data_IF_975521641251
#
_entry.id   IF_975521641251
#
_cell.length_a   1.000
_cell.length_b   1.000
_cell.length_c   1.000
_cell.angle_alpha   90.00
_cell.angle_beta   90.00
_cell.angle_gamma   90.00
#
_symmetry.space_group_name_H-M   'P 1'
#
loop_
_entity.id
_entity.type
_entity.pdbx_description
1 polymer ?
#
# COMPACT_ATOMS: atom_id res chain seq x y z
N UNK A 1 -6.03 -13.86 -45.81
CA UNK A 1 -7.19 -13.87 -44.72
C UNK A 1 -6.89 -14.58 -43.45
N UNK A 2 -5.95 -14.20 -42.98
CA UNK A 2 -5.96 -14.77 -41.68
C UNK A 2 -6.52 -14.13 -40.39
N UNK A 3 -7.47 -15.16 -39.96
CA UNK A 3 -8.25 -14.42 -39.00
C UNK A 3 -7.46 -14.30 -37.28
N UNK A 4 -6.95 -13.70 -36.62
CA UNK A 4 -6.27 -13.57 -35.69
C UNK A 4 -7.42 -13.59 -34.00
N UNK A 5 -7.36 -14.61 -33.14
CA UNK A 5 -8.51 -14.56 -32.11
C UNK A 5 -7.43 -14.10 -31.20
N UNK A 6 -8.53 -13.10 -30.69
CA UNK A 6 -8.42 -12.43 -29.60
C UNK A 6 -8.70 -13.37 -28.25
N UNK A 7 -7.92 -13.84 -27.57
CA UNK A 7 -7.86 -14.56 -25.78
C UNK A 7 -8.21 -13.25 -25.22
N UNK A 8 -9.71 -13.64 -24.63
CA UNK A 8 -10.16 -12.85 -23.82
C UNK A 8 -9.55 -13.45 -22.21
N UNK A 9 -8.75 -13.18 -21.76
CA UNK A 9 -8.52 -13.36 -19.97
C UNK A 9 -9.30 -12.69 -19.14
N UNK A 10 -9.87 -13.98 -18.84
CA UNK A 10 -11.21 -13.78 -17.16
C UNK A 10 -10.34 -13.99 -16.19
N UNK A 11 -10.13 -13.10 -15.47
CA UNK A 11 -9.32 -12.99 -13.88
C UNK A 11 -11.00 -14.21 -13.45
N UNK A 12 -10.46 -15.22 -12.93
CA UNK A 12 -11.39 -16.13 -11.54
C UNK A 12 -10.95 -15.39 -10.62
N UNK A 13 -12.07 -14.91 -9.58
CA UNK A 13 -12.07 -15.12 -8.36
C UNK A 13 -12.16 -16.16 -7.72
N UNK A 14 -11.28 -16.49 -6.80
CA UNK A 14 -10.93 -17.61 -6.20
C UNK A 14 -11.23 -17.35 -4.63
N UNK A 15 -12.44 -17.71 -4.89
CA UNK A 15 -13.52 -17.90 -2.82
C UNK A 15 -12.59 -18.63 -2.25
N UNK A 16 -12.10 -18.81 -1.14
CA UNK A 16 -11.07 -18.98 -0.01
C UNK A 16 -12.26 -19.66 0.90
N UNK A 17 -12.55 -20.83 0.66
CA UNK A 17 -13.33 -21.38 1.59
C UNK A 17 -12.31 -21.47 3.05
N UNK A 18 -13.37 -21.05 4.46
CA UNK A 18 -12.84 -21.25 5.80
C UNK A 18 -13.20 -22.69 5.91
N UNK A 19 -12.26 -23.64 6.31
CA UNK A 19 -12.66 -24.79 7.09
C UNK A 19 -12.82 -24.78 8.30
N UNK A 20 -13.45 -24.47 8.98
CA UNK A 20 -13.48 -24.73 10.41
C UNK A 20 -12.98 -26.14 10.64
N UNK A 21 -11.80 -26.10 11.75
CA UNK A 21 -11.72 -27.66 12.41
C UNK A 21 -11.81 -27.47 13.87
N UNK A 22 -12.90 -27.66 14.04
CA UNK A 22 -13.85 -28.60 15.24
C UNK A 22 -12.69 -29.60 16.04
N UNK A 23 -12.00 -29.70 16.99
CA UNK A 23 -11.47 -30.45 17.08
C UNK A 23 -12.08 -30.98 18.92
N UNK A 24 -12.90 -31.82 18.72
CA UNK A 24 -12.87 -32.59 19.75
C UNK A 24 -12.17 -33.33 20.93
N UNK A 25 -11.83 -32.97 22.07
CA UNK A 25 -11.13 -33.56 23.20
C UNK A 25 -12.48 -34.01 23.80
N UNK A 26 -12.17 -35.64 23.75
CA UNK A 26 -13.09 -36.59 25.00
C UNK A 26 -11.86 -36.31 26.20
N UNK A 27 -12.83 -36.74 27.46
CA UNK A 27 -12.66 -36.06 28.43
C UNK A 27 -11.45 -37.60 29.57
N UNK A 28 -10.74 -37.19 29.91
CA UNK A 28 -10.14 -37.59 31.01
C UNK A 28 -10.46 -36.93 32.57
N UNK A 29 -10.76 -37.69 33.09
CA UNK A 29 -11.40 -37.68 34.51
C UNK A 29 -10.13 -36.68 35.50
N UNK A 30 -9.57 -35.90 36.38
CA UNK A 30 -9.11 -35.83 37.42
C UNK A 30 -9.17 -34.61 38.14
N UNK A 31 -9.53 -35.02 39.66
CA UNK A 31 -8.98 -34.19 40.59
C UNK A 31 -9.07 -32.61 40.54
N UNK A 32 -10.16 -31.83 41.05
CA UNK A 32 -10.15 -30.52 41.59
C UNK A 32 -9.41 -30.11 42.17
N UNK A 33 -8.68 -29.07 42.01
CA UNK A 33 -8.01 -28.07 42.38
C UNK A 33 -8.39 -26.66 42.75
N UNK A 34 -8.24 -25.75 43.10
CA UNK A 34 -8.81 -24.58 43.78
C UNK A 34 -8.49 -23.75 42.45
N UNK A 35 -9.65 -23.23 41.65
CA UNK A 35 -9.05 -21.90 40.76
C UNK A 35 -8.55 -20.56 41.27
N UNK A 36 -7.56 -20.10 41.64
CA UNK A 36 -6.96 -18.83 41.89
C UNK A 36 -7.36 -18.73 40.69
N UNK A 37 -8.50 -17.54 40.78
CA UNK A 37 -9.00 -16.42 39.64
C UNK A 37 -8.05 -15.43 39.22
N UNK A 38 -6.64 -15.71 38.63
CA UNK A 38 -5.97 -14.68 37.70
C UNK A 38 -6.84 -14.89 37.00
N UNK A 39 -7.69 -13.58 36.71
CA UNK A 39 -8.30 -12.54 36.06
C UNK A 39 -7.11 -11.78 34.63
N UNK A 40 -6.62 -12.63 33.92
CA UNK A 40 -5.83 -11.52 32.89
C UNK A 40 -6.35 -10.43 32.76
N UNK A 41 -6.12 -9.66 33.30
CA UNK A 41 -6.88 -8.45 32.66
C UNK A 41 -5.36 -8.04 31.11
N UNK A 42 -6.70 -8.53 30.19
CA UNK A 42 -5.54 -8.12 29.23
C UNK A 42 -5.90 -6.61 28.69
N UNK A 43 -4.80 -6.02 29.08
CA UNK A 43 -4.63 -5.09 29.02
C UNK A 43 -4.20 -4.52 27.73
N UNK A 44 -5.48 -3.60 27.42
CA UNK A 44 -5.73 -2.65 25.67
C UNK A 44 -4.15 -2.32 25.62
N UNK A 45 -3.31 -2.61 24.98
CA UNK A 45 -1.78 -2.17 23.98
C UNK A 45 -2.80 -1.00 23.27
N UNK A 46 -2.66 0.37 24.32
CA UNK A 46 -3.20 1.62 23.59
C UNK A 46 -1.65 1.43 22.69
N UNK A 47 -2.01 1.80 20.85
CA UNK A 47 -0.90 2.29 20.28
C UNK A 47 -0.46 2.92 20.87
N UNK A 48 0.79 3.58 20.84
CA UNK A 48 1.84 4.90 21.18
C UNK A 48 2.13 5.34 19.81
N UNK A 49 2.49 6.42 20.33
CA UNK A 49 2.96 7.58 18.95
C UNK A 49 3.94 6.88 18.34
N UNK A 50 5.30 5.91 19.17
CA UNK A 50 6.43 5.98 18.50
C UNK A 50 5.87 4.22 17.74
N UNK A 51 4.69 3.56 18.32
CA UNK A 51 4.46 2.38 17.78
C UNK A 51 3.90 2.64 16.21
N UNK A 52 2.85 3.70 16.35
CA UNK A 52 2.44 4.29 14.63
C UNK A 52 3.34 4.84 13.97
N UNK A 53 4.35 5.57 13.99
CA UNK A 53 5.48 6.23 13.41
C UNK A 53 6.17 5.00 13.08
N UNK A 54 6.78 3.50 13.68
CA UNK A 54 7.62 2.59 13.33
C UNK A 54 6.61 1.77 12.47
N UNK A 55 5.45 1.92 12.18
CA UNK A 55 4.62 0.77 11.89
C UNK A 55 4.52 1.89 10.34
N UNK A 56 4.18 3.01 10.07
CA UNK A 56 4.33 4.12 8.79
C UNK A 56 5.35 3.56 8.25
N UNK A 57 6.40 4.08 8.61
CA UNK A 57 7.60 3.88 8.36
C UNK A 57 7.95 2.90 7.73
N UNK A 58 7.89 1.75 8.45
CA UNK A 58 8.33 0.48 7.85
C UNK A 58 7.00 0.10 6.65
N UNK A 59 5.88 0.15 6.67
CA UNK A 59 4.71 -0.38 5.85
C UNK A 59 4.88 0.97 4.48
N UNK A 60 5.60 2.44 4.83
CA UNK A 60 5.86 3.87 3.44
C UNK A 60 7.04 2.75 2.81
N UNK A 61 8.15 2.43 3.75
CA UNK A 61 9.37 2.37 3.02
C UNK A 61 9.35 0.67 2.17
N UNK A 62 8.33 -0.42 2.80
CA UNK A 62 8.10 -1.28 2.18
C UNK A 62 7.37 -1.06 1.22
N UNK A 63 6.53 -0.37 0.68
CA UNK A 63 5.57 0.30 -0.52
C UNK A 63 6.61 0.85 -1.52
N UNK A 64 7.58 1.63 -1.18
CA UNK A 64 8.52 1.76 -1.89
C UNK A 64 9.63 0.83 -3.06
N UNK A 65 9.84 -0.30 -2.33
CA UNK A 65 10.93 -1.43 -2.09
C UNK A 65 10.15 -2.30 -2.95
N UNK A 66 8.82 -2.46 -3.07
CA UNK A 66 7.45 -3.20 -3.73
C UNK A 66 7.04 -2.61 -4.58
N UNK A 67 7.01 -1.27 -5.10
CA UNK A 67 6.62 -0.73 -6.18
C UNK A 67 7.42 -0.71 -6.93
N UNK A 68 8.47 -0.47 -6.72
CA UNK A 68 10.09 -0.75 -7.45
C UNK A 68 10.10 -1.81 -7.92
N UNK A 69 10.11 -3.05 -7.68
CA UNK A 69 10.33 -4.58 -7.97
C UNK A 69 9.04 -4.87 -9.11
N UNK A 70 7.62 -4.66 -8.71
CA UNK A 70 6.61 -4.34 -9.32
C UNK A 70 6.71 -3.51 -10.48
N UNK A 71 6.88 -2.67 -10.83
CA UNK A 71 7.73 -1.55 -12.12
C UNK A 71 8.65 -2.22 -12.74
N UNK A 72 10.15 -2.92 -12.33
CA UNK A 72 11.20 -2.90 -12.99
C UNK A 72 10.67 -4.79 -13.58
N UNK A 73 10.22 -5.38 -13.05
CA UNK A 73 9.55 -7.01 -13.29
C UNK A 73 8.21 -6.11 -14.77
N UNK A 74 7.55 -5.46 -14.38
CA UNK A 74 6.83 -5.01 -15.24
C UNK A 74 6.94 -4.68 -16.31
N UNK A 75 7.99 -3.61 -16.43
CA UNK A 75 8.46 -2.78 -18.01
C UNK A 75 9.50 -4.12 -18.88
N UNK A 76 10.02 -5.00 -17.98
CA UNK A 76 11.25 -5.84 -18.71
C UNK A 76 9.76 -7.32 -18.91
N UNK A 77 8.85 -7.33 -18.76
CA UNK A 77 8.01 -7.88 -19.51
C UNK A 77 8.30 -10.01 -18.27
N UNK A 78 8.27 -9.62 -17.08
CA UNK A 78 8.74 -10.76 -16.57
C UNK A 78 7.36 -11.82 -15.96
N UNK A 79 7.58 -13.25 -16.35
CA UNK A 79 6.21 -13.66 -15.45
C UNK A 79 6.71 -13.57 -13.98
N UNK A 80 7.34 -12.79 -13.29
CA UNK A 80 7.17 -12.64 -12.02
C UNK A 80 6.31 -11.29 -11.50
N UNK A 81 5.91 -10.68 -12.38
CA UNK A 81 5.13 -9.65 -12.16
C UNK A 81 4.01 -9.45 -11.92
N UNK A 82 2.92 -10.33 -11.94
CA UNK A 82 1.93 -10.53 -11.22
C UNK A 82 2.18 -10.90 -9.82
N UNK A 83 2.67 -11.64 -9.38
CA UNK A 83 3.39 -12.08 -7.75
C UNK A 83 3.98 -10.76 -7.37
N UNK A 84 5.02 -10.00 -7.40
CA UNK A 84 4.92 -8.79 -7.54
C UNK A 84 4.04 -7.47 -7.17
N UNK A 85 3.09 -7.61 -8.45
CA UNK A 85 1.71 -6.42 -8.00
C UNK A 85 0.83 -7.00 -6.56
N UNK A 86 1.09 -8.28 -6.64
CA UNK A 86 0.04 -8.76 -5.22
C UNK A 86 0.60 -8.87 -3.82
N UNK A 87 2.27 -8.42 -3.87
CA UNK A 87 2.70 -8.33 -2.64
C UNK A 87 2.66 -6.93 -2.29
N UNK A 88 2.64 -5.84 -3.52
CA UNK A 88 1.96 -4.57 -2.97
C UNK A 88 0.93 -4.26 -2.85
N UNK A 89 -0.21 -5.73 -3.18
CA UNK A 89 -1.30 -4.99 -2.62
C UNK A 89 -1.29 -5.39 -1.26
N UNK A 90 -0.71 -6.20 -0.69
CA UNK A 90 -0.80 -7.05 0.52
C UNK A 90 -0.34 -5.73 1.31
N UNK A 91 0.55 -5.07 1.08
CA UNK A 91 1.74 -4.15 1.98
C UNK A 91 0.23 -3.04 1.53
N UNK A 92 -0.32 -2.13 0.71
CA UNK A 92 -1.26 -1.71 0.80
C UNK A 92 -2.76 -1.70 1.64
N UNK A 93 -3.44 -3.33 1.88
CA UNK A 93 -4.25 -4.03 3.28
C UNK A 93 -3.47 -3.94 4.27
N UNK A 94 -2.02 -3.85 4.61
CA UNK A 94 -1.55 -3.55 6.14
C UNK A 94 -1.63 -1.86 6.63
N UNK A 95 -1.10 -1.34 5.36
CA UNK A 95 -1.05 0.19 5.61
C UNK A 95 -3.23 0.52 6.05
N UNK A 96 -4.13 -0.23 5.07
CA UNK A 96 -5.30 0.21 5.72
C UNK A 96 -5.52 -0.22 6.74
N UNK A 97 -5.01 -1.45 7.36
CA UNK A 97 -5.18 -1.89 8.92
C UNK A 97 -4.79 -1.17 9.39
N UNK A 98 -3.38 -0.54 9.62
CA UNK A 98 -2.91 0.40 10.40
C UNK A 98 -3.97 1.88 10.44
N UNK A 99 -3.97 2.73 9.66
CA UNK A 99 -4.72 3.50 9.38
C UNK A 99 -6.88 2.34 10.26
N UNK A 100 -6.79 1.95 9.98
CA UNK A 100 -8.39 1.40 10.48
C UNK A 100 -7.76 0.74 12.37
N UNK A 101 -6.70 0.88 12.53
CA UNK A 101 -6.51 0.71 14.21
C UNK A 101 -6.62 2.05 14.98
N UNK A 102 -6.34 3.07 14.33
CA UNK A 102 -5.96 4.56 14.35
C UNK A 102 -7.20 5.30 14.54
N UNK A 103 -8.43 5.12 13.44
CA UNK A 103 -9.21 5.91 13.03
C UNK A 103 -10.66 4.94 12.99
N UNK A 104 -10.59 3.68 13.27
CA UNK A 104 -11.67 2.16 12.87
C UNK A 104 -11.57 2.28 11.47
N UNK A 105 -11.85 1.05 11.58
CA UNK A 105 -12.09 -0.09 10.40
C UNK A 105 -12.27 0.21 9.19
N UNK A 106 -14.03 1.85 9.16
CA UNK A 106 -14.34 2.11 8.08
C UNK A 106 -13.31 3.21 7.78
N UNK A 107 -12.41 4.29 8.71
CA UNK A 107 -11.21 4.70 7.85
C UNK A 107 -10.38 4.35 7.19
N UNK A 108 -9.81 2.90 7.57
CA UNK A 108 -8.81 1.96 6.57
C UNK A 108 -9.70 2.12 5.10
N UNK A 109 -11.01 1.30 5.16
CA UNK A 109 -11.35 0.73 4.12
C UNK A 109 -11.53 2.34 3.03
N UNK A 110 -12.01 3.44 4.08
CA UNK A 110 -12.10 4.57 2.81
C UNK A 110 -10.54 4.80 2.50
N UNK A 111 -9.39 4.55 3.77
CA UNK A 111 -8.27 5.08 3.14
C UNK A 111 -7.53 4.31 1.89
N UNK A 112 -8.14 2.50 1.85
CA UNK A 112 -7.50 1.93 0.42
C UNK A 112 -8.25 1.95 0.03
N UNK A 113 -9.70 1.70 -0.48
CA UNK A 113 -10.96 1.94 -1.87
C UNK A 113 -11.65 3.46 -1.84
N UNK A 114 -11.59 3.50 -3.27
CA UNK A 114 -12.40 4.66 -3.60
C UNK A 114 -11.44 5.21 -4.92
N UNK A 115 -12.32 5.75 -5.54
CA UNK A 115 -11.52 6.34 -6.70
C UNK A 115 -10.73 7.53 -6.45
N UNK A 116 -9.68 7.26 -6.76
CA UNK A 116 -7.90 8.37 -6.32
C UNK A 116 -7.76 7.89 -4.95
N UNK A 117 -8.45 6.90 -4.74
CA UNK A 117 -7.83 6.38 -2.98
C UNK A 117 -6.47 5.73 -3.13
N UNK A 118 -6.13 5.01 -1.92
CA UNK A 118 -4.53 4.56 -2.07
C UNK A 118 -4.50 3.61 -3.12
N UNK A 119 -5.51 2.25 -2.95
CA UNK A 119 -5.84 1.84 -4.14
C UNK A 119 -5.75 1.94 -5.88
N UNK A 120 -5.74 2.90 -6.03
CA UNK A 120 -6.09 2.93 -6.96
C UNK A 120 -4.53 3.95 -8.02
N UNK A 121 -4.05 4.66 -6.77
CA UNK A 121 -2.80 5.27 -7.40
C UNK A 121 -1.77 3.60 -7.60
N UNK A 122 -1.78 3.02 -7.05
CA UNK A 122 -1.07 1.79 -7.52
C UNK A 122 -1.91 1.18 -8.83
N UNK A 123 -2.75 0.98 -8.83
CA UNK A 123 -3.19 0.54 -9.98
C UNK A 123 -2.87 1.71 -11.27
N UNK A 124 -2.78 3.19 -11.17
CA UNK A 124 -2.42 3.86 -12.27
C UNK A 124 -0.85 3.51 -12.39
N UNK A 125 -0.36 3.21 -11.73
CA UNK A 125 0.93 3.18 -11.59
C UNK A 125 1.30 1.62 -12.51
N UNK A 126 0.81 0.79 -12.20
CA UNK A 126 0.56 -0.39 -13.07
C UNK A 126 0.81 0.02 -14.18
N UNK A 127 -0.76 0.61 -14.88
CA UNK A 127 -1.03 0.93 -16.02
C UNK A 127 -0.35 1.23 -16.65
N UNK A 128 0.47 2.56 -16.08
CA UNK A 128 1.61 2.90 -16.37
C UNK A 128 2.74 1.98 -16.72
N UNK A 129 3.00 1.85 -15.78
CA UNK A 129 4.18 0.42 -16.49
C UNK A 129 3.90 -0.31 -17.54
N UNK A 130 2.67 -1.10 -17.53
CA UNK A 130 2.33 -1.89 -19.07
C UNK A 130 2.40 -0.86 -20.15
N UNK A 131 1.87 0.21 -19.99
CA UNK A 131 1.77 1.50 -21.71
C UNK A 131 3.39 1.36 -21.64
N UNK A 132 4.18 1.92 -20.56
CA UNK A 132 6.16 2.12 -20.83
C UNK A 132 6.45 0.47 -21.73
N UNK A 133 5.86 -0.69 -21.05
CA UNK A 133 6.39 -1.88 -21.62
C UNK A 133 5.90 -1.80 -23.02
N UNK A 134 4.60 -1.54 -23.68
CA UNK A 134 4.01 -1.56 -24.75
C UNK A 134 4.06 -0.52 -25.66
N UNK A 135 5.28 0.40 -25.01
CA UNK A 135 5.21 2.11 -25.81
C UNK A 135 3.62 2.60 -26.35
N UNK A 136 2.93 2.35 -25.41
CA UNK A 136 1.66 3.02 -25.69
C UNK A 136 1.36 4.34 -25.03
N UNK A 137 1.78 5.83 -25.51
CA UNK A 137 2.12 6.95 -25.64
C UNK A 137 0.77 7.33 -24.90
N UNK A 138 -0.54 7.06 -25.49
CA UNK A 138 -1.65 7.49 -25.16
C UNK A 138 -2.21 6.76 -23.83
N UNK A 139 -1.47 5.87 -23.40
CA UNK A 139 -2.06 4.76 -22.33
C UNK A 139 -1.25 5.60 -21.11
N UNK A 140 0.04 5.77 -21.43
CA UNK A 140 0.93 6.49 -20.91
C UNK A 140 0.65 8.29 -19.79
N UNK A 141 0.16 8.61 -20.78
CA UNK A 141 -0.12 10.33 -20.33
C UNK A 141 -1.59 9.61 -19.92
N UNK A 142 -2.90 9.07 -20.02
CA UNK A 142 -3.85 8.73 -19.32
C UNK A 142 -3.64 8.33 -17.97
N UNK A 143 -2.75 7.10 -17.74
CA UNK A 143 -2.30 6.94 -16.23
C UNK A 143 -1.40 8.36 -15.84
N UNK A 144 -1.04 8.91 -16.58
CA UNK A 144 0.13 9.91 -15.74
C UNK A 144 -1.36 11.25 -15.00
N UNK A 145 -2.18 11.94 -16.08
CA UNK A 145 -3.09 12.53 -15.24
C UNK A 145 -4.46 11.66 -14.48
N UNK A 146 -4.32 10.52 -14.17
CA UNK A 146 -5.03 9.85 -13.07
C UNK A 146 -4.09 9.93 -11.85
N UNK A 147 -2.81 9.40 -11.95
CA UNK A 147 -1.96 9.79 -10.56
C UNK A 147 -1.92 11.62 -10.53
N UNK A 148 -2.14 12.25 -11.00
CA UNK A 148 -1.81 13.66 -10.78
C UNK A 148 -3.29 14.04 -9.94
N UNK A 149 -4.27 13.11 -10.90
CA UNK A 149 -5.49 13.32 -10.32
C UNK A 149 -5.54 12.96 -8.21
N UNK A 150 -4.97 11.86 -8.47
CA UNK A 150 -4.85 11.12 -7.30
C UNK A 150 -4.22 12.19 -6.22
N UNK A 151 -2.98 12.54 -6.45
CA UNK A 151 -2.20 13.59 -5.51
C UNK A 151 -3.27 14.66 -5.29
N UNK A 152 -3.51 14.82 -5.73
CA UNK A 152 -4.75 16.17 -5.21
C UNK A 152 -6.02 15.54 -4.24
N UNK A 153 -6.59 14.45 -4.50
CA UNK A 153 -7.65 14.27 -4.13
C UNK A 153 -7.65 13.36 -3.28
N UNK A 154 -6.22 12.67 -2.89
CA UNK A 154 -5.97 11.91 -1.52
C UNK A 154 -5.14 12.96 -0.80
N UNK A 155 -4.25 13.66 -1.17
CA UNK A 155 -4.03 14.80 -0.62
C UNK A 155 -4.88 15.36 0.11
N UNK A 156 -5.87 16.28 -0.66
CA UNK A 156 -7.00 16.52 0.40
C UNK A 156 -8.11 15.72 1.37
N UNK A 157 -7.50 14.80 1.01
CA UNK A 157 -8.75 13.55 2.14
C UNK A 157 -7.53 12.99 3.30
N UNK A 158 -6.00 12.87 3.27
CA UNK A 158 -5.22 13.46 3.99
C UNK A 158 -5.18 14.30 5.05
N UNK A 159 -5.35 15.86 3.79
CA UNK A 159 -5.43 16.75 5.19
C UNK A 159 -6.78 16.77 5.79
N UNK A 160 -7.70 16.72 5.67
CA UNK A 160 -9.04 16.57 6.39
C UNK A 160 -8.93 15.36 7.24
N UNK A 161 -8.46 14.43 7.04
CA UNK A 161 -8.17 13.12 8.49
C UNK A 161 -6.92 13.91 9.51
N UNK A 162 -5.85 15.10 9.29
CA UNK A 162 -4.41 14.88 9.53
C UNK A 162 -4.73 16.10 10.21
N UNK A 163 -5.79 17.18 9.55
CA UNK A 163 -5.22 18.59 9.68
C UNK A 163 -4.24 19.56 8.80
N UNK A 164 -3.01 18.26 8.97
CA UNK A 164 -1.93 18.88 7.73
C UNK A 164 -2.14 20.42 6.79
N UNK A 165 -1.70 21.50 5.98
CA UNK A 165 -1.66 22.13 4.96
C UNK A 165 -1.72 20.81 3.71
N UNK A 166 -3.33 21.21 3.10
CA UNK A 166 -3.41 20.81 1.91
C UNK A 166 -2.07 20.58 0.72
N UNK A 167 -2.27 21.75 0.75
CA UNK A 167 -1.14 21.76 -0.34
C UNK A 167 0.28 21.28 -0.54
N UNK A 168 0.54 21.17 1.10
CA UNK A 168 2.04 20.25 1.44
C UNK A 168 1.77 19.20 1.23
N UNK A 169 0.90 18.58 1.59
CA UNK A 169 0.17 16.65 1.07
C UNK A 169 0.54 16.57 -0.27
N UNK A 170 -0.20 17.60 -1.04
CA UNK A 170 -0.41 17.39 -2.52
C UNK A 170 1.08 17.54 -3.02
N UNK A 171 1.99 18.32 -2.39
CA UNK A 171 3.21 18.50 -3.15
C UNK A 171 4.07 17.17 -3.00
N UNK A 172 3.87 16.76 -1.55
CA UNK A 172 4.51 15.18 -1.11
C UNK A 172 4.42 13.86 -1.69
N UNK A 173 3.11 14.02 -2.30
CA UNK A 173 2.44 12.77 -3.00
C UNK A 173 3.03 12.93 -4.55
N UNK A 174 2.92 14.34 -4.47
CA UNK A 174 3.29 14.56 -6.28
C UNK A 174 4.72 14.45 -6.57
N UNK A 175 5.68 14.29 -5.47
CA UNK A 175 7.22 14.38 -5.31
C UNK A 175 7.58 13.04 -5.39
N UNK A 176 6.49 11.93 -4.88
CA UNK A 176 6.93 10.26 -4.51
C UNK A 176 6.14 9.81 -6.25
N UNK A 177 5.40 10.64 -6.47
CA UNK A 177 4.58 10.05 -8.44
C UNK A 177 5.64 10.14 -9.12
N UNK A 178 6.47 11.42 -8.98
CA UNK A 178 7.34 11.60 -10.18
C UNK A 178 8.61 10.97 -9.74
N UNK A 179 9.06 10.46 -8.32
CA UNK A 179 10.67 9.81 -8.23
C UNK A 179 10.16 8.73 -8.56
N UNK A 180 9.05 7.77 -8.26
CA UNK A 180 9.11 6.27 -8.91
C UNK A 180 8.94 6.39 -10.39
N UNK A 181 7.86 7.57 -10.82
CA UNK A 181 7.92 7.29 -12.58
C UNK A 181 9.17 7.62 -12.99
N UNK A 182 10.38 8.91 -13.00
CA UNK A 182 11.47 8.78 -13.21
C UNK A 182 12.37 7.87 -13.10
N UNK A 183 12.27 6.51 -11.88
CA UNK A 183 12.74 5.71 -11.60
C UNK A 183 12.54 4.43 -12.78
N UNK A 184 11.22 4.38 -12.90
CA UNK A 184 10.97 3.20 -13.66
C UNK A 184 11.42 3.90 -15.44
N UNK A 185 11.15 5.14 -15.84
CA UNK A 185 11.06 5.46 -17.24
C UNK A 185 12.80 5.90 -16.96
N UNK A 186 14.01 5.91 -16.23
CA UNK A 186 15.33 5.41 -16.44
C UNK A 186 15.65 4.06 -16.53
N UNK A 187 14.91 2.98 -16.02
CA UNK A 187 15.14 1.66 -15.74
C UNK A 187 14.94 1.47 -17.29
N UNK A 188 13.66 1.70 -17.39
CA UNK A 188 12.84 1.51 -18.75
C UNK A 188 14.10 1.33 -20.25
N UNK A 189 15.03 2.74 -19.89
CA UNK A 189 15.65 3.18 -20.91
C UNK A 189 16.98 2.47 -20.22
N UNK A 190 17.65 1.57 -19.68
CA UNK A 190 18.56 1.15 -19.38
C UNK A 190 19.17 2.06 -18.65
N UNK A 191 19.15 2.86 -17.77
CA UNK A 191 20.04 4.36 -17.05
C UNK A 191 19.94 3.35 -15.60
N UNK A 192 20.10 2.22 -15.13
CA UNK A 192 20.26 1.47 -14.15
C UNK A 192 20.60 2.48 -12.82
N UNK A 193 22.02 3.15 -12.88
CA UNK A 193 22.19 4.06 -12.34
C UNK A 193 21.47 5.37 -11.71
N UNK A 194 20.84 5.87 -12.80
CA UNK A 194 20.51 6.93 -12.59
C UNK A 194 18.62 6.37 -12.33
N UNK A 195 18.23 5.14 -11.90
CA UNK A 195 17.27 4.41 -11.21
C UNK A 195 17.38 3.61 -10.62
N UNK A 196 18.58 3.93 -9.75
CA UNK A 196 19.36 3.53 -8.66
C UNK A 196 19.07 4.92 -7.53
N UNK A 197 19.59 5.81 -8.01
CA UNK A 197 19.45 7.15 -7.42
C UNK A 197 18.12 7.11 -7.21
N UNK A 198 17.30 7.51 -8.16
CA UNK A 198 15.69 7.74 -7.93
C UNK A 198 14.74 6.94 -6.75
N UNK A 199 15.81 5.46 -6.91
CA UNK A 199 14.99 4.75 -6.24
C UNK A 199 14.87 5.31 -4.61
N UNK A 200 16.38 5.47 -4.66
CA UNK A 200 17.04 6.23 -3.37
C UNK A 200 16.07 6.82 -2.36
N UNK A 201 16.24 8.18 -3.79
CA UNK A 201 15.46 9.15 -2.82
C UNK A 201 13.79 9.12 -2.75
N UNK A 202 12.77 8.32 -3.88
CA UNK A 202 11.81 7.68 -3.65
C UNK A 202 11.46 7.01 -2.05
N UNK A 203 12.56 6.16 -1.91
CA UNK A 203 12.51 5.25 0.11
C UNK A 203 12.54 6.12 0.42
N UNK A 204 13.38 7.02 0.59
CA UNK A 204 13.98 8.15 1.84
C UNK A 204 12.40 9.12 1.94
N UNK A 205 11.86 9.84 0.96
CA UNK A 205 10.72 10.20 1.03
C UNK A 205 9.94 9.83 1.66
N UNK A 206 9.48 8.20 1.42
CA UNK A 206 8.59 7.16 1.84
C UNK A 206 8.75 7.57 3.64
N UNK A 207 10.09 7.12 4.28
CA UNK A 207 10.23 7.60 5.85
C UNK A 207 10.26 9.28 5.81
N UNK A 208 10.26 10.18 5.14
CA UNK A 208 9.72 11.17 5.54
C UNK A 208 8.18 11.76 6.00
N UNK A 209 7.49 11.13 4.63
CA UNK A 209 6.08 10.87 4.68
C UNK A 209 5.43 10.20 5.65
N UNK A 210 5.83 9.31 6.69
CA UNK A 210 5.96 8.21 7.40
C UNK A 210 5.65 9.32 8.64
N UNK A 211 6.69 9.47 8.55
CA UNK A 211 7.16 10.95 10.03
C UNK A 211 6.10 11.87 10.20
N UNK A 212 5.78 12.46 9.05
CA UNK A 212 4.97 13.41 8.81
C UNK A 212 3.31 13.00 9.33
N UNK A 213 3.15 11.97 8.88
CA UNK A 213 1.90 11.50 9.14
C UNK A 213 1.37 11.08 10.56
N UNK A 214 2.68 10.24 11.27
CA UNK A 214 2.95 9.60 12.29
C UNK A 214 2.88 10.80 13.42
N UNK A 215 3.33 11.99 12.99
CA UNK A 215 3.84 12.95 13.87
C UNK A 215 1.92 13.99 14.29
N UNK A 216 1.63 14.00 13.06
CA UNK A 216 -0.06 14.74 12.64
C UNK A 216 -1.10 13.71 13.45
N UNK A 217 -1.12 13.16 13.39
CA UNK A 217 -2.13 11.95 13.97
C UNK A 217 -2.06 11.49 15.18
N UNK A 218 -0.17 11.32 15.94
CA UNK A 218 -0.52 11.13 17.24
C UNK A 218 -0.64 12.16 18.14
N UNK A 219 -0.66 13.63 17.23
CA UNK A 219 -0.81 15.11 18.05
C UNK A 219 -2.15 14.84 18.34
N UNK A 220 -3.31 14.37 16.84
CA UNK A 220 -4.59 14.65 16.58
C UNK A 220 -5.05 13.61 17.92
N UNK A 221 -4.43 12.64 18.23
CA UNK A 221 -5.37 11.26 18.69
C UNK A 221 -4.67 11.67 20.56
N UNK A 222 -4.07 12.53 20.23
CA UNK A 222 -3.21 12.88 21.87
C UNK A 222 -3.02 11.48 22.41
N UNK A 223 -2.14 10.38 21.31
CA UNK A 223 -1.29 9.23 21.64
C UNK A 223 0.36 9.64 21.72
N UNK A 224 0.77 8.82 23.19
CA UNK A 224 1.70 9.30 24.08
C UNK A 224 3.01 8.16 23.34
#
# INVERSE_FOLDING_TARGET
>A
MRRTTLATLAIAATAVLMIGITAAFAGVGGTSMPATGHTMHMQETTVTAADLRVTLDRLLGEHAVLAMNATNLGVTGSKAFPAAANALDRNSVALSQAIGSIYGARAGKTFLDGPFMWRAHVKFFVDYTVATAKKDEAAKQKAVANLQTYTVRFGDFLAGATGLPKLALRNDLLGHVLELKGQLDAYAKHQYTKAATMYEHAYDHMFMTGDLLAGAIAKQKNLR
#
